data_IF_433438518925
#
_entry.id   IF_433438518925
#
_cell.length_a   1.000
_cell.length_b   1.000
_cell.length_c   1.000
_cell.angle_alpha   90.00
_cell.angle_beta   90.00
_cell.angle_gamma   90.00
#
_symmetry.space_group_name_H-M   'P 1'
#
loop_
_entity.id
_entity.type
_entity.pdbx_description
1 polymer ?
#
# COMPACT_ATOMS: atom_id res chain seq x y z
N UNK A 1 32.27 3.88 -27.25
CA UNK A 1 31.80 2.40 -27.03
C UNK A 1 30.64 2.69 -25.80
N UNK A 2 29.58 3.64 -25.75
CA UNK A 2 28.67 4.34 -24.46
C UNK A 2 27.22 4.75 -25.13
N UNK A 3 27.06 3.63 -26.41
CA UNK A 3 25.14 3.59 -26.66
C UNK A 3 23.95 2.35 -26.66
N UNK A 4 24.71 1.38 -25.78
CA UNK A 4 23.81 0.56 -25.90
C UNK A 4 22.95 -0.36 -24.74
N UNK A 5 23.83 0.56 -23.59
CA UNK A 5 22.77 0.37 -22.01
C UNK A 5 21.96 0.85 -21.87
N UNK A 6 21.91 2.68 -22.16
CA UNK A 6 20.61 3.25 -22.22
C UNK A 6 18.97 2.93 -22.59
N UNK A 7 19.83 2.14 -23.67
CA UNK A 7 18.28 1.48 -24.63
C UNK A 7 17.50 0.10 -23.93
N UNK A 8 18.38 -0.46 -23.26
CA UNK A 8 17.63 -1.63 -22.39
C UNK A 8 17.31 -1.81 -21.43
N UNK A 9 17.70 -0.47 -20.29
CA UNK A 9 16.69 -0.56 -19.46
C UNK A 9 15.68 0.32 -19.62
N UNK A 10 15.19 0.93 -20.89
CA UNK A 10 14.30 2.04 -21.17
C UNK A 10 13.26 0.58 -21.78
N UNK A 11 13.72 -0.48 -22.62
CA UNK A 11 12.54 -1.37 -22.77
C UNK A 11 12.24 -2.19 -21.77
N UNK A 12 13.49 -2.66 -20.90
CA UNK A 12 12.45 -3.27 -19.47
C UNK A 12 11.91 -2.40 -18.63
N UNK A 13 11.78 -0.94 -18.99
CA UNK A 13 11.10 -0.58 -18.24
C UNK A 13 9.09 -0.49 -18.33
N UNK A 14 9.56 -0.38 -19.84
CA UNK A 14 8.18 -0.33 -20.42
C UNK A 14 7.69 -1.94 -20.69
N UNK A 15 8.33 -2.71 -21.21
CA UNK A 15 7.53 -4.35 -20.85
C UNK A 15 7.26 -4.39 -19.71
N UNK A 16 7.68 -4.23 -18.53
CA UNK A 16 7.04 -4.27 -17.22
C UNK A 16 5.91 -4.01 -16.76
N UNK A 17 5.83 -2.26 -17.18
CA UNK A 17 4.48 -1.46 -16.92
C UNK A 17 4.04 -2.02 -18.04
N UNK A 18 3.68 -2.54 -19.37
CA UNK A 18 2.79 -3.25 -20.05
C UNK A 18 1.81 -4.63 -19.59
N UNK A 19 3.04 -4.89 -18.52
CA UNK A 19 2.31 -6.71 -18.25
C UNK A 19 1.61 -6.16 -17.05
N UNK A 20 2.19 -5.18 -16.25
CA UNK A 20 1.33 -4.52 -15.20
C UNK A 20 0.03 -4.54 -15.53
N UNK A 21 -0.08 -3.46 -16.30
CA UNK A 21 -1.20 -2.75 -16.98
C UNK A 21 -1.90 -3.57 -17.58
N UNK A 22 -1.85 -4.94 -18.15
CA UNK A 22 -2.21 -5.82 -19.20
C UNK A 22 -2.92 -6.52 -17.91
N UNK A 23 -2.29 -7.10 -16.83
CA UNK A 23 -3.01 -7.65 -15.44
C UNK A 23 -3.54 -7.18 -15.02
N UNK A 24 -3.66 -5.80 -14.54
CA UNK A 24 -4.53 -4.79 -14.13
C UNK A 24 -6.57 -4.99 -14.85
N UNK A 25 -6.36 -4.67 -16.13
CA UNK A 25 -7.25 -4.57 -16.89
C UNK A 25 -7.53 -6.11 -17.09
N UNK A 26 -7.19 -6.91 -17.21
CA UNK A 26 -7.77 -8.89 -16.53
C UNK A 26 -8.48 -8.87 -15.63
N UNK A 27 -7.89 -8.06 -14.62
CA UNK A 27 -8.44 -8.21 -13.04
C UNK A 27 -9.72 -7.29 -13.55
N UNK A 28 -10.04 -6.10 -13.83
CA UNK A 28 -11.36 -5.50 -13.53
C UNK A 28 -12.05 -6.18 -14.45
N UNK A 29 -12.08 -6.79 -16.01
CA UNK A 29 -12.82 -7.68 -16.81
C UNK A 29 -13.12 -8.61 -15.50
N UNK A 30 -12.43 -9.57 -15.01
CA UNK A 30 -12.96 -10.41 -14.61
C UNK A 30 -13.85 -10.12 -12.96
N UNK A 31 -13.33 -8.91 -12.30
CA UNK A 31 -14.24 -8.36 -11.47
C UNK A 31 -15.52 -8.03 -12.03
N UNK A 32 -15.87 -6.86 -13.60
CA UNK A 32 -17.00 -6.74 -13.64
C UNK A 32 -17.99 -8.00 -14.18
N UNK A 33 -17.56 -8.74 -14.18
CA UNK A 33 -18.10 -10.25 -14.98
C UNK A 33 -18.28 -11.12 -14.09
N UNK A 34 -17.69 -11.05 -12.92
CA UNK A 34 -18.21 -11.70 -11.67
C UNK A 34 -19.63 -11.90 -11.60
N UNK A 35 -20.56 -13.02 -11.22
CA UNK A 35 -21.69 -12.92 -10.82
C UNK A 35 -22.11 -13.08 -9.08
N UNK A 36 -20.69 -12.99 -8.50
CA UNK A 36 -20.81 -13.08 -7.01
C UNK A 36 -21.09 -11.48 -6.02
N UNK A 37 -20.08 -10.59 -6.97
CA UNK A 37 -20.42 -8.92 -6.50
C UNK A 37 -21.60 -8.72 -7.22
N UNK A 38 -22.64 -8.17 -6.15
CA UNK A 38 -23.80 -7.72 -6.13
C UNK A 38 -23.66 -6.21 -7.39
N UNK A 39 -24.61 -5.81 -8.19
CA UNK A 39 -24.60 -4.83 -9.04
C UNK A 39 -24.47 -3.23 -8.85
N UNK A 40 -24.80 -3.48 -7.08
CA UNK A 40 -24.71 -2.01 -6.33
C UNK A 40 -23.13 -1.84 -5.79
N UNK A 41 -22.26 -3.07 -5.83
CA UNK A 41 -20.82 -3.30 -5.39
C UNK A 41 -19.89 -2.75 -6.53
N UNK A 42 -20.49 -3.52 -7.62
CA UNK A 42 -20.01 -3.24 -8.65
C UNK A 42 -19.44 -2.15 -9.23
N UNK A 43 -20.65 -1.09 -9.50
CA UNK A 43 -20.83 0.24 -9.59
C UNK A 43 -20.23 1.26 -8.72
N UNK A 44 -19.75 1.02 -7.30
CA UNK A 44 -19.18 1.65 -6.11
C UNK A 44 -17.62 1.63 -6.95
N UNK A 45 -17.31 -0.01 -7.06
CA UNK A 45 -15.76 -0.48 -7.53
C UNK A 45 -15.66 0.38 -8.74
N UNK A 46 -16.24 0.17 -9.71
CA UNK A 46 -16.01 0.60 -10.87
C UNK A 46 -16.47 2.54 -11.15
N UNK A 47 -17.24 2.63 -10.17
CA UNK A 47 -17.03 4.57 -9.91
C UNK A 47 -15.59 4.58 -9.73
N UNK A 48 -15.27 4.38 -8.63
CA UNK A 48 -14.13 4.44 -8.10
C UNK A 48 -13.09 4.52 -9.15
N UNK A 49 -12.67 3.56 -9.99
CA UNK A 49 -11.73 3.92 -10.80
C UNK A 49 -11.91 4.81 -11.81
N UNK A 50 -13.12 5.06 -12.17
CA UNK A 50 -13.57 6.27 -13.29
C UNK A 50 -12.61 7.57 -12.53
N UNK A 51 -13.55 8.01 -11.12
CA UNK A 51 -13.10 9.08 -10.23
C UNK A 51 -11.37 9.27 -10.58
N UNK A 52 -10.90 7.64 -10.09
CA UNK A 52 -9.37 7.71 -10.09
C UNK A 52 -8.99 8.27 -11.56
N UNK A 53 -9.74 7.90 -12.36
CA UNK A 53 -9.18 8.16 -13.79
C UNK A 53 -9.22 9.86 -14.12
N UNK A 54 -10.26 10.26 -13.50
CA UNK A 54 -10.58 12.09 -13.55
C UNK A 54 -9.47 12.98 -12.89
N UNK A 55 -9.52 12.41 -11.70
CA UNK A 55 -8.08 12.79 -10.77
C UNK A 55 -6.79 13.23 -11.60
N UNK A 56 -6.50 11.49 -12.44
CA UNK A 56 -4.99 11.43 -13.09
C UNK A 56 -5.32 12.22 -14.36
N UNK A 57 -6.38 12.63 -14.94
CA UNK A 57 -6.23 13.04 -16.26
C UNK A 57 -6.47 14.66 -16.04
N UNK A 58 -6.91 15.48 -15.02
CA UNK A 58 -6.16 16.88 -14.70
C UNK A 58 -4.90 17.12 -14.06
N UNK A 59 -4.66 18.30 -13.97
CA UNK A 59 -3.34 18.84 -13.82
C UNK A 59 -3.25 19.93 -12.39
N UNK A 60 -4.81 20.11 -12.61
CA UNK A 60 -5.25 20.89 -11.26
C UNK A 60 -4.65 20.14 -10.02
N UNK A 61 -4.14 20.44 -8.90
CA UNK A 61 -4.20 19.79 -8.35
C UNK A 61 -5.28 19.75 -7.03
N UNK A 62 -6.61 20.62 -6.71
CA UNK A 62 -7.59 21.12 -6.42
C UNK A 62 -8.67 19.75 -6.89
N UNK A 63 -8.71 19.73 -8.74
CA UNK A 63 -9.31 18.61 -9.14
C UNK A 63 -9.00 17.46 -8.78
N UNK A 64 -7.85 16.69 -8.73
CA UNK A 64 -6.99 16.12 -8.53
C UNK A 64 -7.59 15.36 -7.22
N UNK A 65 -7.08 16.42 -5.84
CA UNK A 65 -7.49 15.88 -4.49
C UNK A 65 -9.20 15.42 -4.69
N UNK A 66 -10.19 16.59 -5.39
CA UNK A 66 -11.40 16.35 -4.80
C UNK A 66 -11.81 14.59 -5.41
N UNK A 67 -11.36 14.76 -6.98
CA UNK A 67 -11.86 13.73 -7.38
C UNK A 67 -11.02 12.36 -6.67
N UNK A 68 -9.83 12.24 -6.80
CA UNK A 68 -9.50 11.15 -5.57
C UNK A 68 -9.80 10.91 -3.91
N UNK A 69 -10.37 12.01 -3.91
CA UNK A 69 -11.02 11.83 -2.53
C UNK A 69 -12.14 11.03 -2.63
N UNK A 70 -13.09 11.57 -4.00
CA UNK A 70 -14.65 10.82 -4.30
C UNK A 70 -14.61 9.21 -4.71
N UNK A 71 -13.46 9.03 -5.28
CA UNK A 71 -13.13 7.86 -5.11
C UNK A 71 -13.49 6.72 -4.71
N UNK A 72 -12.16 7.42 -3.12
CA UNK A 72 -12.40 6.45 -1.88
C UNK A 72 -14.15 6.69 -1.47
N UNK A 73 -14.54 7.48 -1.37
CA UNK A 73 -15.84 7.97 -0.50
C UNK A 73 -16.70 6.67 -1.91
N UNK A 74 -16.64 6.75 -2.97
CA UNK A 74 -17.45 5.43 -3.58
C UNK A 74 -17.27 3.98 -2.96
N UNK A 75 -16.17 3.54 -3.08
CA UNK A 75 -15.76 2.54 -2.69
C UNK A 75 -15.66 2.20 -0.95
N UNK A 76 -15.71 3.17 0.07
CA UNK A 76 -16.12 3.08 1.26
C UNK A 76 -17.45 3.39 2.01
N UNK A 77 -18.41 3.65 0.70
CA UNK A 77 -20.11 4.24 0.69
C UNK A 77 -20.43 2.48 1.43
N UNK A 78 -21.76 3.00 2.61
CA UNK A 78 -22.57 2.03 2.77
C UNK A 78 -24.20 2.04 2.32
N UNK A 79 -25.05 1.62 2.47
CA UNK A 79 -26.30 1.24 1.89
C UNK A 79 -26.99 2.36 3.36
N UNK A 80 -26.49 2.22 4.54
CA UNK A 80 -26.56 3.38 4.97
C UNK A 80 -25.52 4.35 5.69
N UNK A 81 -25.56 4.96 4.75
CA UNK A 81 -24.78 6.54 4.92
C UNK A 81 -25.57 7.50 6.02
N UNK A 82 -25.31 6.95 7.29
CA UNK A 82 -24.84 7.90 8.52
C UNK A 82 -24.03 7.89 9.30
N UNK A 83 -23.59 9.40 9.46
CA UNK A 83 -22.27 9.68 10.24
C UNK A 83 -21.07 10.17 9.41
N UNK A 84 -20.12 10.52 10.06
CA UNK A 84 -19.46 11.42 9.52
C UNK A 84 -18.56 10.98 7.93
N UNK A 85 -18.71 11.26 6.64
CA UNK A 85 -17.48 10.54 5.49
C UNK A 85 -16.25 10.47 6.15
N UNK A 86 -15.81 11.38 6.08
CA UNK A 86 -14.43 11.53 6.90
C UNK A 86 -14.19 10.98 7.51
N UNK A 87 -14.55 10.66 8.47
CA UNK A 87 -14.41 9.25 9.53
C UNK A 87 -14.65 7.75 9.17
N UNK A 88 -15.61 7.47 8.20
CA UNK A 88 -15.71 6.17 7.56
C UNK A 88 -14.83 6.11 6.69
N UNK A 89 -14.34 6.89 5.85
CA UNK A 89 -13.12 6.89 5.04
C UNK A 89 -11.90 6.01 5.05
N UNK A 90 -11.75 6.99 6.69
CA UNK A 90 -10.40 6.74 7.44
C UNK A 90 -10.50 5.68 8.36
N UNK A 91 -11.37 5.23 9.26
CA UNK A 91 -12.09 4.06 9.65
C UNK A 91 -12.14 2.54 7.92
N UNK A 92 -12.29 2.68 7.18
CA UNK A 92 -12.37 1.56 6.18
C UNK A 92 -10.65 1.54 5.66
N UNK A 93 -9.85 2.49 5.26
CA UNK A 93 -8.92 2.50 4.24
C UNK A 93 -7.26 2.22 5.44
N UNK A 94 -7.67 3.05 6.82
CA UNK A 94 -6.08 2.86 7.48
C UNK A 94 -6.13 1.14 8.09
N UNK A 95 -6.73 0.72 8.03
CA UNK A 95 -6.67 -1.23 8.26
C UNK A 95 -5.76 -1.90 6.98
N UNK A 96 -5.81 -1.45 5.92
CA UNK A 96 -5.27 -1.69 4.48
C UNK A 96 -4.30 -1.47 4.71
N UNK A 97 -3.92 -0.21 4.50
CA UNK A 97 -2.30 0.86 4.67
C UNK A 97 -1.65 0.35 5.53
N UNK A 98 -2.40 0.05 6.73
CA UNK A 98 -1.47 -0.45 8.18
C UNK A 98 -0.68 -1.73 7.94
N UNK A 99 -1.80 -2.86 7.28
CA UNK A 99 -1.52 -4.53 7.01
C UNK A 99 -0.30 -4.41 5.55
N UNK A 100 -0.17 -3.35 4.83
CA UNK A 100 0.82 -2.99 3.79
C UNK A 100 2.29 -2.48 4.35
N UNK A 101 1.70 -1.54 5.33
CA UNK A 101 3.15 -1.37 5.96
C UNK A 101 4.43 -1.72 6.03
N UNK A 102 4.84 -2.49 6.85
CA UNK A 102 5.99 -3.53 6.77
C UNK A 102 6.55 -4.47 5.62
N UNK A 103 5.55 -4.86 4.77
CA UNK A 103 5.88 -5.04 3.17
C UNK A 103 6.57 -4.15 2.32
N UNK A 104 5.49 -2.71 2.44
CA UNK A 104 6.14 -1.85 1.74
C UNK A 104 7.66 -1.14 1.82
N UNK A 105 8.20 -1.11 3.35
CA UNK A 105 9.81 -0.99 3.86
C UNK A 105 10.57 -2.37 3.36
N UNK A 106 10.26 -3.51 3.39
CA UNK A 106 10.64 -4.78 2.89
C UNK A 106 11.35 -4.43 1.72
N UNK A 107 9.98 -4.04 0.57
CA UNK A 107 10.28 -3.70 -0.43
C UNK A 107 11.30 -2.39 -0.99
N UNK A 108 11.18 -1.81 0.03
CA UNK A 108 11.91 -0.14 0.05
C UNK A 108 13.38 -0.67 0.14
N UNK A 109 13.40 -1.31 0.79
CA UNK A 109 14.71 -1.75 1.49
C UNK A 109 15.32 -2.53 0.10
N UNK A 110 14.61 -3.85 0.06
CA UNK A 110 15.23 -4.99 -1.34
C UNK A 110 15.91 -3.89 -2.28
N UNK A 111 15.02 -3.07 -2.50
CA UNK A 111 15.06 -1.96 -3.77
C UNK A 111 16.27 -1.19 -3.38
N UNK A 112 16.74 -0.72 -2.45
CA UNK A 112 17.86 0.23 -1.80
C UNK A 112 19.11 -1.20 -2.46
N UNK A 113 19.27 -1.96 -1.44
CA UNK A 113 20.19 -2.87 -1.88
C UNK A 113 20.26 -3.45 -3.08
N UNK A 114 19.66 -3.21 -3.80
CA UNK A 114 19.61 -4.04 -5.09
C UNK A 114 20.34 -2.55 -6.03
N UNK A 115 19.82 -1.75 -5.85
CA UNK A 115 20.30 -0.66 -6.59
C UNK A 115 22.19 -0.38 -5.94
N UNK A 116 21.99 -0.78 -4.82
CA UNK A 116 23.53 -1.15 -4.63
C UNK A 116 24.40 -2.30 -4.67
N UNK A 117 23.86 -3.34 -5.54
CA UNK A 117 24.47 -4.03 -6.08
C UNK A 117 24.53 -5.53 -4.96
N UNK A 118 24.29 -5.14 -3.91
CA UNK A 118 24.31 -6.18 -3.06
C UNK A 118 23.55 -7.78 -3.11
N UNK A 119 24.29 -8.45 -3.54
CA UNK A 119 24.02 -10.08 -3.42
C UNK A 119 23.80 -10.92 -2.25
N UNK A 120 23.27 -11.98 -2.62
CA UNK A 120 23.09 -13.58 -1.61
C UNK A 120 23.40 -13.94 -2.26
N UNK A 121 24.31 -15.04 -2.27
CA UNK A 121 24.79 -16.67 -2.91
C UNK A 121 25.41 -16.10 -4.37
N UNK A 122 25.37 -15.36 -4.32
CA UNK A 122 25.85 -14.17 -6.18
C UNK A 122 24.42 -13.84 -7.09
N UNK A 123 23.22 -14.46 -6.38
CA UNK A 123 21.85 -14.08 -7.02
C UNK A 123 21.57 -12.17 -6.59
N UNK A 124 21.19 -11.90 -7.34
CA UNK A 124 20.07 -10.27 -7.18
C UNK A 124 19.02 -10.67 -6.03
N UNK A 125 19.57 -9.78 -4.98
CA UNK A 125 18.48 -9.19 -4.05
C UNK A 125 17.54 -9.30 -4.70
N UNK A 126 17.27 -8.02 -5.76
CA UNK A 126 15.82 -7.68 -6.46
C UNK A 126 14.85 -9.20 -6.75
N UNK A 127 15.68 -10.45 -7.11
CA UNK A 127 14.81 -11.16 -7.82
C UNK A 127 14.20 -12.46 -6.51
N UNK A 128 14.04 -12.20 -5.28
CA UNK A 128 13.93 -13.04 -4.22
C UNK A 128 12.55 -12.42 -4.14
N UNK A 129 11.86 -13.33 -3.41
CA UNK A 129 10.48 -12.96 -2.84
C UNK A 129 10.78 -12.24 -1.58
N UNK A 130 9.55 -11.43 -1.00
CA UNK A 130 9.63 -10.85 0.45
C UNK A 130 9.68 -11.75 1.25
N UNK A 131 9.47 -12.90 1.27
CA UNK A 131 9.47 -13.77 2.77
C UNK A 131 11.05 -14.40 2.54
N UNK A 132 11.69 -14.66 1.71
CA UNK A 132 12.95 -14.88 1.68
C UNK A 132 13.73 -14.18 1.48
N UNK A 133 13.88 -12.62 1.65
CA UNK A 133 14.47 -11.57 1.58
C UNK A 133 14.35 -11.21 3.23
N UNK A 134 13.13 -11.16 3.77
CA UNK A 134 13.29 -10.98 5.39
C UNK A 134 14.02 -11.99 5.84
N UNK A 135 14.35 -13.06 5.87
CA UNK A 135 15.21 -14.45 6.17
C UNK A 135 16.47 -13.51 5.76
N UNK A 136 16.93 -13.46 4.80
CA UNK A 136 17.87 -12.80 4.43
C UNK A 136 18.52 -11.58 5.20
N UNK A 137 18.02 -10.42 5.43
CA UNK A 137 17.85 -9.86 6.73
C UNK A 137 18.82 -9.78 8.01
N UNK A 138 17.64 -11.20 8.24
CA UNK A 138 17.97 -11.91 9.72
C UNK A 138 19.60 -12.48 9.64
N UNK A 139 19.73 -13.45 8.80
CA UNK A 139 20.56 -14.16 8.46
C UNK A 139 22.17 -13.56 8.16
N UNK A 140 22.14 -12.32 7.08
CA UNK A 140 22.99 -11.78 6.60
C UNK A 140 23.42 -10.45 7.34
N UNK A 141 22.59 -10.02 8.06
CA UNK A 141 22.78 -8.22 8.92
C UNK A 141 24.23 -7.95 8.89
N UNK A 142 25.03 -8.57 9.64
CA UNK A 142 26.51 -7.77 9.66
C UNK A 142 27.40 -7.54 8.02
N UNK A 143 26.98 -8.33 7.00
CA UNK A 143 27.37 -8.09 6.13
C UNK A 143 26.86 -7.07 5.18
N UNK A 144 25.36 -6.89 5.17
CA UNK A 144 24.60 -6.18 4.84
C UNK A 144 24.85 -5.06 5.33
N UNK A 145 25.23 -4.30 6.64
CA UNK A 145 25.77 -3.24 7.26
C UNK A 145 27.02 -2.99 6.87
N UNK A 146 27.81 -3.86 6.88
CA UNK A 146 29.20 -4.19 6.33
C UNK A 146 29.34 -3.74 4.86
N UNK A 147 28.56 -3.91 4.08
CA UNK A 147 28.57 -3.32 2.68
C UNK A 147 28.15 -1.49 2.52
N UNK A 148 26.63 -1.41 3.38
CA UNK A 148 26.50 -0.23 3.19
C UNK A 148 27.10 0.80 4.48
N UNK A 149 28.31 0.40 5.05
CA UNK A 149 28.70 1.22 5.97
C UNK A 149 29.05 2.30 5.44
N UNK A 150 29.33 2.67 3.95
CA UNK A 150 29.63 4.04 3.08
C UNK A 150 28.65 5.31 3.00
N UNK A 151 27.36 4.65 3.41
CA UNK A 151 26.35 5.38 3.22
C UNK A 151 25.56 5.35 4.69
N UNK A 152 25.90 5.79 5.68
CA UNK A 152 25.52 6.44 6.67
C UNK A 152 24.15 6.26 6.92
N UNK A 153 23.01 7.20 6.00
CA UNK A 153 21.82 7.02 6.40
C UNK A 153 20.94 6.05 6.24
N UNK A 154 21.47 5.23 5.15
CA UNK A 154 20.88 4.42 4.45
C UNK A 154 21.21 2.63 5.37
N UNK A 155 22.64 2.75 6.08
CA UNK A 155 22.54 1.89 6.88
C UNK A 155 22.02 1.86 8.04
N UNK A 156 21.83 3.31 9.05
CA UNK A 156 21.10 3.73 9.52
C UNK A 156 19.71 3.00 9.86
N UNK A 157 19.04 3.57 8.23
CA UNK A 157 17.78 2.97 8.50
C UNK A 157 17.46 1.23 8.20
N UNK A 158 18.35 0.91 7.69
CA UNK A 158 18.48 -0.79 7.46
C UNK A 158 18.70 -1.19 8.76
N UNK A 159 19.63 -1.09 9.51
CA UNK A 159 19.87 -1.74 11.04
C UNK A 159 18.64 -1.30 11.56
N UNK A 160 17.90 -0.33 11.76
CA UNK A 160 16.53 0.29 12.68
C UNK A 160 15.61 -0.62 12.20
N UNK A 161 15.39 -0.68 10.89
CA UNK A 161 14.39 -1.63 9.80
C UNK A 161 14.45 -3.30 10.80
N UNK A 162 15.72 -3.96 10.56
CA UNK A 162 16.00 -5.09 11.01
C UNK A 162 15.83 -5.35 12.59
N UNK A 163 16.32 -4.35 13.30
CA UNK A 163 16.14 -4.10 14.80
C UNK A 163 14.33 -4.26 15.12
N UNK A 164 13.62 -3.89 14.12
CA UNK A 164 12.40 -3.64 14.63
C UNK A 164 11.66 -4.25 14.24
N UNK A 165 11.52 -5.31 12.63
CA UNK A 165 11.40 -6.52 12.35
C UNK A 165 11.45 -7.52 13.37
N UNK A 166 12.42 -7.82 13.94
CA UNK A 166 13.36 -8.78 14.67
C UNK A 166 12.34 -8.73 16.41
N UNK A 167 11.85 -7.73 16.47
CA UNK A 167 11.13 -7.76 17.96
C UNK A 167 9.45 -7.53 17.87
N UNK A 168 8.95 -8.72 17.85
CA UNK A 168 7.02 -8.32 18.16
C UNK A 168 6.89 -6.89 18.44
N UNK A 169 7.07 -6.49 19.78
CA UNK A 169 6.90 -5.61 20.65
C UNK A 169 7.21 -4.06 19.81
N UNK A 170 8.54 -4.36 19.10
CA UNK A 170 8.97 -3.07 18.23
C UNK A 170 7.68 -2.93 16.84
N UNK A 171 7.65 -3.86 16.12
CA UNK A 171 6.77 -4.18 15.15
C UNK A 171 5.22 -3.23 15.71
N UNK A 172 5.09 -4.12 16.61
CA UNK A 172 3.65 -3.70 17.53
C UNK A 172 3.75 -1.96 17.43
N UNK A 173 4.97 -1.07 17.79
CA UNK A 173 5.30 0.03 17.90
C UNK A 173 5.04 0.68 16.76
N UNK A 174 5.75 0.18 15.83
CA UNK A 174 5.42 0.55 14.51
C UNK A 174 4.49 0.89 13.26
N UNK A 175 3.70 -0.18 14.06
CA UNK A 175 2.41 -0.25 13.38
C UNK A 175 1.44 0.62 13.71
N UNK A 176 1.70 0.83 15.27
CA UNK A 176 0.91 1.55 15.65
C UNK A 176 1.15 3.23 15.55
N UNK A 177 2.04 3.66 15.64
CA UNK A 177 2.54 4.83 15.43
C UNK A 177 2.23 5.31 14.02
N UNK A 178 2.68 4.36 13.24
CA UNK A 178 1.99 4.58 11.48
C UNK A 178 0.53 4.62 11.65
N UNK A 179 -0.51 3.73 12.11
CA UNK A 179 -1.46 3.85 12.31
C UNK A 179 -2.12 5.51 12.68
N UNK A 180 -1.30 5.76 13.90
CA UNK A 180 -1.89 7.26 14.35
C UNK A 180 -1.52 8.12 13.10
N UNK A 181 -0.35 8.18 12.64
CA UNK A 181 0.08 9.26 11.49
C UNK A 181 -0.62 9.05 10.65
N UNK A 182 -1.08 8.31 9.83
CA UNK A 182 -2.05 7.85 8.64
C UNK A 182 -3.55 8.26 8.58
N UNK A 183 -4.50 8.14 9.96
CA UNK A 183 -5.28 8.65 10.47
C UNK A 183 -5.26 9.73 10.19
N UNK A 184 -4.16 10.67 11.04
CA UNK A 184 -3.98 12.38 11.14
C UNK A 184 -4.15 12.89 9.35
N UNK A 185 -3.00 12.51 8.77
CA UNK A 185 -2.90 12.71 7.41
C UNK A 185 -4.52 12.44 6.64
N UNK A 186 -4.97 11.25 6.60
CA UNK A 186 -6.09 11.08 6.41
C UNK A 186 -7.38 12.61 6.46
N UNK A 187 -7.47 12.89 7.88
CA UNK A 187 -8.07 13.70 8.07
C UNK A 187 -7.93 15.37 8.02
N UNK A 188 -6.57 15.44 7.45
CA UNK A 188 -6.03 16.52 6.87
C UNK A 188 -6.31 16.84 5.04
N UNK A 189 -6.15 15.30 4.86
CA UNK A 189 -6.74 15.71 3.13
C UNK A 189 -7.99 15.58 3.43
N UNK A 190 -8.85 14.90 4.29
CA UNK A 190 -10.53 15.45 4.38
C UNK A 190 -10.98 17.08 4.78
N UNK A 191 -9.96 17.65 5.32
CA UNK A 191 -10.58 18.94 5.59
C UNK A 191 -9.85 19.82 4.30
N UNK A 192 -8.82 19.65 3.99
CA UNK A 192 -8.30 20.00 2.60
C UNK A 192 -9.77 20.14 1.17
N UNK A 193 -10.01 18.96 1.14
CA UNK A 193 -11.08 18.34 0.18
C UNK A 193 -12.27 19.36 0.36
N UNK A 194 -12.27 19.70 1.77
CA UNK A 194 -14.05 20.16 2.54
C UNK A 194 -13.73 21.47 2.17
N UNK A 195 -12.58 22.28 2.23
CA UNK A 195 -12.12 23.97 1.99
C UNK A 195 -12.24 23.77 0.38
N UNK A 196 -11.83 23.18 -0.33
CA UNK A 196 -11.76 23.32 -1.51
C UNK A 196 -12.93 23.37 -1.89
N UNK A 197 -14.27 22.49 -1.93
CA UNK A 197 -15.37 22.15 -2.45
C UNK A 197 -16.50 22.99 -1.36
N UNK A 198 -16.05 24.04 -0.13
CA UNK A 198 -17.15 24.60 0.58
C UNK A 198 -17.05 26.54 0.17
N UNK A 199 -15.66 26.62 0.39
CA UNK A 199 -15.24 27.62 0.46
C UNK A 199 -13.98 28.28 -0.26
N UNK A 200 -13.75 27.36 -1.84
CA UNK A 200 -13.17 27.65 -2.84
C UNK A 200 -11.59 28.01 -2.46
N UNK A 201 -11.12 27.54 -1.12
CA UNK A 201 -9.72 27.95 -0.51
C UNK A 201 -8.67 26.99 -2.01
N UNK A 202 -7.29 27.84 -2.26
CA UNK A 202 -6.02 27.46 -2.80
C UNK A 202 -5.28 26.94 -1.63
N UNK A 203 -5.14 25.81 -1.80
CA UNK A 203 -4.16 24.23 -0.94
C UNK A 203 -3.07 24.98 -0.76
N UNK A 204 -2.54 25.14 0.50
CA UNK A 204 -1.31 25.14 0.75
C UNK A 204 -0.37 23.88 0.46
N UNK A 205 0.62 23.58 -0.03
CA UNK A 205 1.39 22.48 -0.63
C UNK A 205 0.37 21.35 -1.14
N UNK A 206 -0.46 21.91 -2.08
CA UNK A 206 -0.90 20.47 -2.42
C UNK A 206 -0.55 19.21 -3.20
N UNK A 207 0.27 19.69 -3.73
CA UNK A 207 1.24 18.46 -4.10
C UNK A 207 1.37 17.43 -3.60
N UNK A 208 2.00 17.82 -1.99
CA UNK A 208 2.18 16.50 -0.96
C UNK A 208 0.78 16.36 -0.67
N UNK A 209 -0.24 16.79 -0.99
CA UNK A 209 -1.25 15.90 -0.15
C UNK A 209 -1.76 14.90 -1.31
N UNK A 210 -1.48 15.71 -2.51
CA UNK A 210 -2.39 14.63 -4.16
C UNK A 210 -1.24 13.46 -4.38
N UNK A 211 0.08 13.44 -3.49
CA UNK A 211 0.72 12.30 -3.57
C UNK A 211 0.63 11.26 -2.87
N UNK A 212 0.02 11.86 -1.81
CA UNK A 212 -0.16 10.49 -0.45
C UNK A 212 -1.45 10.11 -0.80
N UNK A 213 -2.66 11.11 -1.32
CA UNK A 213 -3.88 10.89 -1.59
C UNK A 213 -4.23 9.81 -2.80
N UNK A 214 -3.07 9.94 -3.80
CA UNK A 214 -2.74 9.05 -5.02
C UNK A 214 -2.56 7.69 -4.66
N UNK A 215 -1.40 7.56 -3.35
CA UNK A 215 -0.94 6.39 -2.99
C UNK A 215 -2.07 5.57 -2.18
N UNK A 216 -2.34 6.24 -1.38
CA UNK A 216 -3.24 5.70 -0.74
C UNK A 216 -4.35 4.92 -1.40
N UNK A 217 -5.35 6.04 -2.20
CA UNK A 217 -6.12 5.19 -3.12
C UNK A 217 -5.78 4.00 -4.09
N UNK A 218 -4.61 4.08 -5.01
CA UNK A 218 -4.06 3.14 -5.64
C UNK A 218 -3.76 1.73 -4.90
N UNK A 219 -3.20 1.98 -3.85
CA UNK A 219 -2.72 0.87 -2.77
C UNK A 219 -4.48 0.20 -2.29
N UNK A 220 -5.83 1.26 -1.84
CA UNK A 220 -6.41 0.45 -1.43
C UNK A 220 -7.54 -0.33 -2.75
N UNK A 221 -7.28 0.73 -3.76
CA UNK A 221 -7.96 -0.29 -5.30
C UNK A 221 -7.33 -1.46 -5.53
N UNK A 222 -5.85 -1.29 -5.82
CA UNK A 222 -5.22 -2.61 -6.14
C UNK A 222 -5.42 -4.04 -4.72
N UNK A 223 -5.94 -3.42 -3.60
CA UNK A 223 -5.89 -4.44 -2.20
C UNK A 223 -7.22 -4.92 -2.58
N UNK A 224 -8.57 -4.27 -3.44
CA UNK A 224 -9.89 -4.65 -3.51
C UNK A 224 -9.59 -5.67 -4.74
N UNK A 225 -9.01 -5.13 -5.94
CA UNK A 225 -9.21 -6.28 -6.74
C UNK A 225 -8.70 -7.49 -6.93
N UNK A 226 -7.47 -7.29 -5.82
CA UNK A 226 -6.68 -8.81 -5.53
C UNK A 226 -8.01 -9.73 -4.61
N UNK A 227 -8.29 -9.28 -3.53
CA UNK A 227 -9.00 -10.04 -3.26
C UNK A 227 -10.33 -10.32 -3.69
N UNK A 228 -11.20 -9.36 -3.76
CA UNK A 228 -12.45 -9.78 -5.10
C UNK A 228 -12.22 -10.88 -6.23
N UNK A 229 -10.87 -11.17 -6.58
CA UNK A 229 -10.80 -11.98 -7.66
C UNK A 229 -10.30 -13.23 -6.86
N UNK A 230 -9.62 -13.32 -5.90
CA UNK A 230 -9.02 -14.81 -5.13
C UNK A 230 -9.97 -15.19 -3.92
N UNK A 231 -10.28 -14.17 -3.46
CA UNK A 231 -11.67 -14.72 -2.30
C UNK A 231 -12.83 -14.78 -2.53
N UNK A 232 -13.35 -15.70 -3.48
CA UNK A 232 -14.45 -15.64 -4.16
C UNK A 232 -16.29 -15.71 -3.10
N UNK A 233 -15.98 -15.99 -1.41
CA UNK A 233 -16.68 -15.78 -0.85
C UNK A 233 -17.26 -14.16 -0.41
N UNK A 234 -16.08 -13.06 -0.72
CA UNK A 234 -16.28 -11.77 -0.51
C UNK A 234 -17.44 -10.78 -1.21
N UNK A 235 -18.32 -10.87 -1.01
CA UNK A 235 -19.94 -10.41 -2.09
C UNK A 235 -20.13 -8.91 -2.24
N UNK A 236 -19.43 -7.95 -1.14
CA UNK A 236 -19.34 -6.55 -0.64
C UNK A 236 -18.52 -5.84 -0.10
N UNK A 237 -17.97 -4.69 -0.63
CA UNK A 237 -17.25 -3.63 -0.16
C UNK A 237 -16.68 -3.70 0.98
N UNK A 238 -18.33 -3.70 1.87
CA UNK A 238 -18.26 -3.51 2.95
C UNK A 238 -17.51 -4.79 4.16
N UNK A 239 -17.70 -5.80 3.59
CA UNK A 239 -17.29 -7.20 4.00
C UNK A 239 -15.59 -7.22 3.99
N UNK A 240 -15.06 -6.74 2.85
CA UNK A 240 -13.50 -6.31 2.31
C UNK A 240 -12.33 -5.38 3.44
N UNK A 241 -13.67 -4.15 4.01
CA UNK A 241 -13.36 -3.81 5.22
C UNK A 241 -13.16 -4.18 6.29
N UNK A 242 -14.06 -4.75 6.52
CA UNK A 242 -14.61 -5.10 7.79
C UNK A 242 -13.42 -6.49 8.13
N UNK A 243 -12.80 -7.08 7.28
CA UNK A 243 -12.05 -8.22 7.08
C UNK A 243 -10.67 -7.69 7.28
N UNK A 244 -10.18 -6.61 6.71
CA UNK A 244 -9.18 -5.64 6.64
C UNK A 244 -8.91 -4.92 8.20
N UNK A 245 -10.05 -4.85 8.27
CA UNK A 245 -9.73 -4.25 10.13
C UNK A 245 -9.71 -5.47 10.98
N UNK A 246 -10.58 -6.33 10.90
CA UNK A 246 -10.61 -7.48 11.93
C UNK A 246 -8.90 -7.94 11.99
N UNK A 247 -8.38 -7.98 10.52
CA UNK A 247 -7.19 -8.84 10.44
C UNK A 247 -6.06 -7.60 11.29
N UNK A 248 -6.01 -6.99 11.02
CA UNK A 248 -5.04 -5.61 11.67
C UNK A 248 -5.38 -5.73 12.93
N UNK A 249 -6.16 -6.07 13.78
CA UNK A 249 -6.78 -6.14 15.37
C UNK A 249 -5.84 -7.31 15.90
N UNK A 250 -6.44 -8.47 14.94
CA UNK A 250 -5.95 -10.40 15.59
C UNK A 250 -4.12 -9.38 15.57
N UNK A 251 -3.95 -9.07 14.40
CA UNK A 251 -2.20 -8.53 14.05
C UNK A 251 -1.76 -7.91 15.39
N UNK A 252 -2.48 -6.92 15.82
CA UNK A 252 -1.61 -6.10 16.81
C UNK A 252 -2.21 -6.87 17.90
N UNK A 253 -2.69 -7.39 18.38
CA UNK A 253 -2.93 -8.03 19.70
C UNK A 253 -1.83 -9.32 19.31
N UNK A 254 -1.70 -10.28 18.45
CA UNK A 254 -0.74 -11.22 18.14
C UNK A 254 0.93 -10.79 18.87
N UNK A 255 1.28 -9.69 17.99
CA UNK A 255 2.14 -8.62 17.90
C UNK A 255 2.25 -8.41 19.88
N UNK A 256 1.72 -7.84 20.32
CA UNK A 256 1.34 -7.25 21.78
C UNK A 256 1.13 -8.55 22.62
N UNK A 257 0.88 -9.53 22.80
CA UNK A 257 1.19 -10.75 23.44
C UNK A 257 1.95 -11.51 23.24
N UNK A 258 3.12 -11.23 22.08
CA UNK A 258 4.83 -11.45 22.49
C UNK A 258 4.84 -12.71 21.88
N UNK A 259 3.93 -13.44 21.37
CA UNK A 259 3.57 -14.74 20.07
C UNK A 259 4.82 -14.83 19.08
N UNK A 260 6.10 -15.09 19.55
CA UNK A 260 7.62 -14.91 18.79
C UNK A 260 7.45 -15.88 17.49
N UNK A 261 6.79 -17.10 17.92
CA UNK A 261 7.00 -18.39 17.17
C UNK A 261 5.73 -18.08 16.07
N UNK A 262 4.91 -17.46 15.88
CA UNK A 262 3.71 -17.07 14.63
C UNK A 262 4.21 -15.54 14.14
N UNK A 263 5.36 -14.86 14.63
CA UNK A 263 5.57 -13.79 13.43
C UNK A 263 5.73 -14.46 12.22
N UNK A 264 6.48 -15.22 12.07
CA UNK A 264 7.00 -15.71 10.32
C UNK A 264 6.33 -16.39 10.18
N UNK A 265 5.37 -17.03 10.69
CA UNK A 265 4.31 -17.52 9.88
C UNK A 265 2.83 -16.36 9.23
N UNK A 266 3.33 -15.20 10.62
CA UNK A 266 2.16 -13.88 10.41
C UNK A 266 2.64 -12.94 9.30
N UNK A 267 4.22 -12.55 9.18
CA UNK A 267 4.87 -11.37 8.27
C UNK A 267 4.67 -12.59 6.80
N UNK A 268 4.87 -14.01 6.56
CA UNK A 268 4.86 -14.68 5.35
C UNK A 268 3.42 -14.56 4.92
N UNK A 269 2.56 -14.98 5.61
CA UNK A 269 1.08 -15.55 5.11
C UNK A 269 0.07 -14.25 5.35
N UNK A 270 0.18 -13.21 6.38
CA UNK A 270 -0.91 -12.58 7.11
C UNK A 270 -0.48 -10.81 6.92
N UNK A 271 0.70 -10.35 6.33
CA UNK A 271 0.84 -9.26 5.69
C UNK A 271 1.11 -9.51 4.04
N UNK A 272 1.49 -10.05 3.83
CA UNK A 272 1.87 -10.14 2.48
C UNK A 272 0.21 -10.71 1.72
N UNK A 273 -0.44 -11.66 2.33
CA UNK A 273 -1.59 -12.60 2.11
C UNK A 273 -3.18 -11.99 2.04
N UNK A 274 -2.67 -10.33 0.89
CA UNK A 274 -4.43 -10.22 0.39
C UNK A 274 -4.23 -10.70 -0.82
#
# INVERSE_FOLDING_TARGET
TTGQDGCRSTVQVNCRFIVELTKLVGQVETLVNSAQISDANRDRIISSFRFFRYGSDTNIFENKLVNWWTAIEYLTSTDKNSGNIGERVVKSITPILCLHYTHKLLLATQKILGELEYKTNGEDITTLDIVTFRGILDSEKNEILEHTKNYEYINYHINSLISTISSPKSLYLLIQSHKERLELQLQRIYRARCDIVHSAELLVSPALLCANLEFYLKQTLRSVLEIFITQRHLSSTKDFFRNASFRLDLLLTDLNNNSSAELDHQLGSKLIGF
#
